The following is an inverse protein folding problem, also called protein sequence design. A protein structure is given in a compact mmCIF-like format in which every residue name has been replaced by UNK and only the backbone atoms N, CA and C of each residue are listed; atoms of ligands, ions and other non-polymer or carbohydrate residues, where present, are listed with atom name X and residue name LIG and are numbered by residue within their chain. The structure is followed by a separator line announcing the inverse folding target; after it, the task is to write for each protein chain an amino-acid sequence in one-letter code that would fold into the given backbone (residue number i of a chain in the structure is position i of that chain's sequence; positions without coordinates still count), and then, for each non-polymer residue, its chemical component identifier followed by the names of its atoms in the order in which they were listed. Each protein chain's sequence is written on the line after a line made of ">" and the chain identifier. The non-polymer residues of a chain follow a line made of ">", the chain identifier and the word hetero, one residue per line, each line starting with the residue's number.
data_IF_650028926853
#
_entry.id   IF_650028926853
#
_cell.length_a   1.000
_cell.length_b   1.000
_cell.length_c   1.000
_cell.angle_alpha   90.00
_cell.angle_beta   90.00
_cell.angle_gamma   90.00
#
_symmetry.space_group_name_H-M   'P 1'
#
loop_
_entity.id
_entity.type
_entity.pdbx_description
1 polymer ?
#
# COMPACT_ATOMS: atom_id res chain seq x y z
N UNK A 1 -3.73 6.36 -18.46
CA UNK A 1 -4.77 7.72 -18.25
C UNK A 1 -5.99 7.88 -18.43
N UNK A 2 -6.62 6.59 -17.68
CA UNK A 2 -7.79 7.16 -18.37
C UNK A 2 -8.88 8.19 -17.41
N UNK A 3 -8.61 8.55 -16.59
CA UNK A 3 -9.31 9.20 -15.60
C UNK A 3 -9.24 10.74 -15.79
N UNK A 4 -7.87 11.14 -16.41
CA UNK A 4 -7.50 12.40 -17.18
C UNK A 4 -8.13 12.87 -17.77
N UNK A 5 -8.19 11.69 -19.38
CA UNK A 5 -9.04 11.80 -20.75
C UNK A 5 -10.53 12.21 -20.74
N UNK A 6 -10.97 11.98 -18.95
CA UNK A 6 -12.85 11.48 -18.98
C UNK A 6 -12.66 12.99 -17.98
N UNK A 7 -11.54 13.82 -18.30
CA UNK A 7 -11.82 15.44 -17.55
C UNK A 7 -11.28 14.95 -15.93
N UNK A 8 -10.73 14.37 -15.36
CA UNK A 8 -10.74 14.47 -13.85
C UNK A 8 -9.31 15.10 -13.55
N UNK A 9 -9.61 16.46 -12.66
CA UNK A 9 -8.06 16.64 -12.34
C UNK A 9 -7.57 15.63 -11.28
N UNK A 10 -6.20 15.64 -11.44
CA UNK A 10 -4.99 14.64 -11.20
C UNK A 10 -3.85 16.32 -10.21
N UNK A 11 -4.39 16.28 -8.81
CA UNK A 11 -3.49 17.44 -7.86
C UNK A 11 -2.62 17.02 -7.79
N UNK A 12 -1.18 16.45 -8.08
CA UNK A 12 -0.24 16.08 -7.09
C UNK A 12 0.32 16.84 -6.12
N UNK A 13 1.03 16.44 -5.06
CA UNK A 13 1.99 16.98 -4.20
C UNK A 13 1.01 18.29 -3.67
N UNK A 14 -0.08 17.81 -3.12
CA UNK A 14 -1.23 18.48 -2.76
C UNK A 14 -1.95 17.40 -1.70
N UNK A 15 -1.14 17.65 -0.29
CA UNK A 15 -1.69 16.90 0.72
C UNK A 15 -2.70 17.96 1.49
N UNK A 16 -3.70 16.97 1.95
CA UNK A 16 -4.92 17.36 2.30
C UNK A 16 -4.60 17.41 4.50
N UNK A 17 -4.25 18.87 4.58
CA UNK A 17 -4.19 18.83 5.93
C UNK A 17 -5.75 19.17 7.01
N UNK A 18 -6.58 19.55 6.16
CA UNK A 18 -8.06 19.64 7.02
C UNK A 18 -9.17 19.51 6.38
N UNK A 19 -10.29 19.14 6.97
CA UNK A 19 -11.71 19.24 6.07
C UNK A 19 -12.52 19.66 6.64
N UNK A 20 -13.04 20.76 5.59
CA UNK A 20 -14.34 21.61 6.24
C UNK A 20 -15.51 21.13 6.38
N UNK A 21 -16.20 21.68 7.51
CA UNK A 21 -17.48 21.15 7.73
C UNK A 21 -18.37 22.13 7.88
N UNK A 22 -19.95 22.26 7.57
CA UNK A 22 -20.95 23.12 8.04
C UNK A 22 -21.75 21.99 8.53
N UNK A 23 -22.52 22.35 9.77
CA UNK A 23 -22.43 20.98 10.94
C UNK A 23 -22.14 19.99 10.28
N UNK A 24 -22.81 18.68 9.70
CA UNK A 24 -23.10 17.28 9.78
C UNK A 24 -22.55 17.42 8.19
N UNK A 25 -21.87 18.73 7.33
CA UNK A 25 -22.26 18.10 6.25
C UNK A 25 -20.58 18.38 5.67
N UNK A 26 -19.89 17.76 5.42
CA UNK A 26 -18.95 18.31 3.91
C UNK A 26 -18.67 19.23 3.25
N UNK A 27 -18.12 20.40 3.38
CA UNK A 27 -17.80 22.11 2.18
C UNK A 27 -16.64 21.85 1.28
N UNK A 28 -15.74 21.13 1.62
CA UNK A 28 -14.42 21.36 1.46
C UNK A 28 -13.22 20.83 1.94
N UNK A 29 -11.88 20.59 1.63
CA UNK A 29 -10.73 20.33 2.02
C UNK A 29 -9.59 21.27 2.06
N UNK A 30 -8.55 21.50 3.08
CA UNK A 30 -7.63 22.45 3.23
C UNK A 30 -6.76 21.88 2.40
N UNK A 31 -5.66 22.08 1.48
CA UNK A 31 -5.02 21.62 1.36
C UNK A 31 -3.47 22.44 1.37
N UNK A 32 -2.09 21.97 1.22
CA UNK A 32 -0.66 22.72 0.71
C UNK A 32 -0.91 23.30 -0.15
N UNK A 33 -1.64 23.09 -1.27
CA UNK A 33 -1.96 24.27 -2.89
C UNK A 33 -3.12 25.02 -2.31
N UNK A 34 -3.37 25.35 -1.16
CA UNK A 34 -4.89 26.07 -1.03
C UNK A 34 -5.90 25.47 -0.69
N UNK A 35 -7.36 25.82 -0.45
CA UNK A 35 -8.60 25.69 -0.11
C UNK A 35 -9.38 25.00 -1.36
N UNK A 36 -9.71 23.53 -1.79
CA UNK A 36 -10.84 23.16 -2.28
C UNK A 36 -12.07 23.12 -1.89
N UNK A 37 -13.02 23.50 -2.62
CA UNK A 37 -14.55 23.31 -1.75
C UNK A 37 -14.88 22.10 -2.71
N UNK A 38 -16.01 21.14 -2.29
CA UNK A 38 -16.77 20.04 -2.80
C UNK A 38 -18.28 19.44 -2.31
N UNK A 39 -19.06 18.98 -3.16
CA UNK A 39 -19.98 19.06 -2.84
C UNK A 39 -20.18 17.08 -1.75
N UNK A 40 -19.17 16.85 -2.25
CA UNK A 40 -19.26 15.31 -1.35
C UNK A 40 -17.26 14.88 -1.43
N UNK A 41 -16.87 14.59 -0.36
CA UNK A 41 -15.78 13.82 -0.04
C UNK A 41 -15.54 12.94 -0.09
N UNK A 42 -14.87 11.77 -1.00
CA UNK A 42 -14.40 10.51 -0.11
C UNK A 42 -12.86 10.29 -0.20
N UNK A 43 -12.78 9.43 1.01
CA UNK A 43 -11.14 9.18 1.03
C UNK A 43 -11.02 7.67 0.35
N UNK A 44 -9.92 7.94 0.07
CA UNK A 44 -8.84 6.65 -0.43
C UNK A 44 -7.74 6.91 -0.67
N UNK A 45 -6.94 6.82 0.64
CA UNK A 45 -5.58 7.45 1.17
C UNK A 45 -5.24 5.91 2.15
N UNK A 46 -5.57 4.92 2.28
CA UNK A 46 -4.96 3.52 2.40
C UNK A 46 -4.65 3.78 3.39
N UNK A 47 -3.42 3.32 4.13
CA UNK A 47 -2.13 3.85 5.52
C UNK A 47 -2.37 4.99 6.19
N UNK A 48 -3.13 6.01 5.50
CA UNK A 48 -2.81 7.64 6.25
C UNK A 48 -4.84 7.70 6.68
N UNK A 49 -5.32 6.82 6.26
CA UNK A 49 -7.40 6.76 6.32
C UNK A 49 -7.23 6.85 8.45
N UNK A 50 -7.33 6.24 9.11
CA UNK A 50 -7.07 6.73 10.35
C UNK A 50 -6.55 8.29 11.04
N UNK A 51 -5.30 9.19 10.06
CA UNK A 51 -4.80 9.88 10.03
C UNK A 51 -6.36 11.13 9.38
N UNK A 52 -6.68 11.01 8.37
CA UNK A 52 -7.55 11.78 7.65
C UNK A 52 -9.10 11.67 8.58
N UNK A 53 -9.48 10.57 8.93
CA UNK A 53 -10.63 10.42 9.30
C UNK A 53 -10.75 10.96 10.77
N UNK A 54 -9.46 11.80 11.50
CA UNK A 54 -9.72 12.25 12.75
C UNK A 54 -9.38 13.63 12.63
N UNK A 55 -9.60 14.13 11.45
CA UNK A 55 -9.81 15.73 10.76
C UNK A 55 -11.25 15.81 10.87
N UNK A 56 -12.24 14.76 11.01
CA UNK A 56 -13.30 14.89 10.99
C UNK A 56 -14.39 14.38 12.43
N UNK A 57 -13.16 14.73 13.21
CA UNK A 57 -13.67 13.47 14.59
C UNK A 57 -13.59 11.88 14.46
N UNK A 58 -13.26 11.27 13.66
CA UNK A 58 -14.01 10.13 13.15
C UNK A 58 -12.48 9.08 13.62
N UNK A 59 -13.20 7.76 14.18
CA UNK A 59 -12.26 7.07 15.02
C UNK A 59 -12.59 5.52 13.94
N UNK A 60 -11.64 5.20 12.90
CA UNK A 60 -11.43 3.88 12.09
C UNK A 60 -11.11 2.84 13.29
N UNK A 61 -11.76 1.47 12.77
CA UNK A 61 -11.51 0.30 13.39
C UNK A 61 -10.03 -0.52 12.53
N UNK A 62 -9.23 0.40 12.58
CA UNK A 62 -8.23 -0.36 11.54
C UNK A 62 -6.62 -0.16 12.16
N UNK A 63 -5.55 -0.73 11.97
CA UNK A 63 -4.41 -0.39 12.25
C UNK A 63 -3.41 -0.07 11.07
N UNK A 64 -2.38 -0.04 11.02
CA UNK A 64 -1.56 -0.13 10.09
C UNK A 64 -0.11 -0.26 10.36
N UNK A 65 0.33 -1.23 9.56
CA UNK A 65 1.41 -1.96 10.12
C UNK A 65 2.09 -1.60 8.66
N UNK A 66 3.75 -2.08 9.01
CA UNK A 66 4.57 -2.26 7.59
C UNK A 66 4.18 -3.72 7.05
N UNK A 67 4.75 -3.65 5.61
CA UNK A 67 4.89 -4.74 5.18
C UNK A 67 5.86 -5.03 4.04
N UNK A 68 6.70 -6.00 3.67
CA UNK A 68 7.49 -5.74 2.91
C UNK A 68 7.75 -6.78 1.63
N UNK A 69 8.14 -6.24 1.09
CA UNK A 69 8.35 -7.19 -0.47
C UNK A 69 9.69 -6.86 -1.36
N UNK A 70 9.84 -7.46 -2.01
CA UNK A 70 10.86 -8.55 -2.32
C UNK A 70 11.16 -8.08 -4.02
N UNK A 71 12.15 -8.32 -5.03
CA UNK A 71 12.76 -8.48 -6.12
C UNK A 71 14.07 -9.01 -6.29
N UNK A 72 14.06 -10.13 -7.00
CA UNK A 72 15.35 -10.78 -7.62
C UNK A 72 15.92 -10.36 -9.00
N UNK A 73 16.87 -10.24 -9.14
CA UNK A 73 17.36 -10.27 -10.45
C UNK A 73 16.86 -10.74 -11.65
N UNK A 74 17.03 -10.23 -12.89
CA UNK A 74 16.08 -10.86 -14.42
C UNK A 74 16.32 -12.25 -14.03
N UNK A 75 15.75 -13.25 -14.52
CA UNK A 75 15.45 -14.60 -14.96
C UNK A 75 15.29 -14.26 -16.10
N UNK A 76 15.39 -15.80 -16.80
CA UNK A 76 14.65 -16.25 -17.62
C UNK A 76 13.08 -16.70 -17.64
N UNK A 77 12.30 -16.91 -18.20
CA UNK A 77 10.86 -17.51 -18.14
C UNK A 77 11.10 -18.97 -17.06
N UNK A 78 10.53 -18.55 -15.67
CA UNK A 78 11.27 -19.26 -14.69
C UNK A 78 9.78 -19.95 -13.71
N UNK A 79 8.94 -18.84 -13.83
CA UNK A 79 7.31 -19.20 -13.28
C UNK A 79 6.31 -18.58 -13.81
N UNK A 80 5.36 -19.09 -14.36
CA UNK A 80 4.29 -18.61 -15.37
C UNK A 80 3.35 -18.08 -14.79
N UNK A 81 3.11 -18.44 -13.38
CA UNK A 81 1.41 -18.32 -12.41
C UNK A 81 2.41 -17.48 -11.35
N UNK A 82 1.04 -16.62 -10.68
CA UNK A 82 1.15 -16.19 -9.39
C UNK A 82 1.25 -17.93 -8.41
N UNK A 83 1.75 -17.74 -7.45
CA UNK A 83 2.20 -18.71 -6.27
C UNK A 83 1.63 -18.10 -4.92
N UNK A 84 1.07 -18.82 -4.26
CA UNK A 84 1.08 -18.36 -2.68
C UNK A 84 1.13 -19.74 -1.68
N UNK A 85 1.73 -19.52 -0.90
CA UNK A 85 2.16 -20.90 -0.01
C UNK A 85 1.63 -20.15 1.55
N UNK A 86 0.40 -20.53 1.66
CA UNK A 86 -0.12 -19.87 3.08
C UNK A 86 0.35 -20.58 4.61
N UNK A 87 0.94 -21.64 4.42
CA UNK A 87 1.37 -22.39 6.01
C UNK A 87 2.68 -21.80 6.07
N UNK A 88 4.02 -21.04 5.06
CA UNK A 88 5.00 -20.59 5.11
C UNK A 88 4.55 -19.17 4.91
N UNK A 89 3.53 -18.42 4.64
CA UNK A 89 3.40 -16.74 4.50
C UNK A 89 4.56 -16.20 3.32
N UNK A 90 4.06 -17.06 2.33
CA UNK A 90 4.64 -16.99 1.00
C UNK A 90 3.94 -16.55 -0.34
N UNK A 91 4.34 -15.65 -0.95
CA UNK A 91 3.88 -15.39 -2.37
C UNK A 91 4.86 -15.15 -3.48
N UNK A 92 4.86 -15.38 -4.39
CA UNK A 92 5.73 -15.28 -5.75
C UNK A 92 5.27 -15.26 -7.02
N UNK A 93 5.56 -14.41 -7.42
CA UNK A 93 5.22 -14.20 -9.31
C UNK A 93 6.55 -13.61 -9.74
N UNK A 94 5.98 -14.22 -11.27
CA UNK A 94 7.59 -13.32 -12.38
C UNK A 94 6.77 -12.47 -12.80
N UNK A 95 7.91 -11.11 -12.97
CA UNK A 95 7.40 -9.63 -13.25
C UNK A 95 7.74 -9.81 -15.07
N UNK A 96 7.05 -9.53 -15.73
CA UNK A 96 7.33 -9.18 -17.14
C UNK A 96 8.66 -8.80 -17.41
N UNK A 97 9.45 -8.17 -16.12
CA UNK A 97 11.47 -7.85 -16.65
C UNK A 97 11.89 -8.81 -15.94
N UNK A 98 11.00 -9.95 -16.02
CA UNK A 98 11.83 -11.14 -16.01
C UNK A 98 12.46 -11.03 -14.16
N UNK A 99 12.31 -10.46 -13.47
CA UNK A 99 12.77 -10.64 -11.96
C UNK A 99 11.39 -11.17 -11.01
N UNK A 100 11.78 -11.88 -10.40
CA UNK A 100 10.48 -12.71 -9.12
C UNK A 100 10.13 -11.25 -8.36
N UNK A 101 8.96 -11.39 -8.57
CA UNK A 101 8.47 -10.51 -6.88
C UNK A 101 7.71 -11.24 -5.87
N UNK A 102 8.03 -10.99 -4.80
CA UNK A 102 7.63 -11.84 -3.76
C UNK A 102 7.40 -11.34 -2.15
N UNK A 103 6.88 -11.65 -1.47
CA UNK A 103 7.27 -11.08 0.03
C UNK A 103 5.93 -12.25 0.68
N UNK A 104 5.86 -11.51 1.84
CA UNK A 104 5.30 -12.59 3.18
C UNK A 104 4.33 -11.77 4.12
N UNK A 105 4.51 -12.32 5.35
CA UNK A 105 3.33 -11.84 6.38
C UNK A 105 3.77 -10.25 7.11
N UNK A 106 2.76 -9.23 6.99
CA UNK A 106 3.14 -8.42 8.10
C UNK A 106 3.67 -8.39 9.42
N UNK A 107 4.22 -6.93 9.50
CA UNK A 107 5.30 -7.12 10.35
C UNK A 107 4.00 -6.57 11.94
N UNK A 108 4.22 -7.64 13.02
CA UNK A 108 3.19 -7.52 14.13
C UNK A 108 3.44 -6.14 15.09
N UNK A 109 3.25 -5.03 14.29
CA UNK A 109 3.43 -3.51 15.08
C UNK A 109 3.15 -2.55 14.26
N UNK A 110 2.25 -1.68 14.95
CA UNK A 110 1.93 -0.53 13.90
C UNK A 110 3.24 0.33 13.70
N UNK A 111 3.13 0.90 12.24
CA UNK A 111 4.49 1.28 11.59
C UNK A 111 4.12 2.08 10.63
N UNK A 112 4.35 3.27 10.11
CA UNK A 112 4.15 3.92 9.29
C UNK A 112 5.50 4.19 8.64
N UNK A 113 6.81 3.46 8.92
CA UNK A 113 8.17 3.75 8.61
C UNK A 113 8.73 2.98 7.04
N UNK A 114 7.67 2.96 6.06
CA UNK A 114 7.78 2.11 4.90
C UNK A 114 8.92 1.46 5.09
N UNK A 115 9.53 0.39 6.46
CA UNK A 115 10.54 -0.21 6.01
C UNK A 115 10.17 -1.46 7.52
N UNK A 116 10.31 -2.27 6.98
CA UNK A 116 10.72 -3.65 8.40
C UNK A 116 11.82 -4.41 8.92
N UNK A 117 11.64 -5.15 9.59
CA UNK A 117 12.93 -5.86 10.16
C UNK A 117 13.46 -6.88 9.30
N UNK A 118 15.39 -7.07 9.72
CA UNK A 118 15.27 -7.97 8.78
C UNK A 118 15.16 -9.53 9.23
N UNK A 119 14.19 -9.82 10.58
CA UNK A 119 13.76 -11.50 10.58
C UNK A 119 12.78 -11.53 9.88
N UNK A 120 11.90 -10.54 9.24
CA UNK A 120 11.12 -10.94 8.00
C UNK A 120 11.51 -11.50 6.59
N UNK A 121 12.83 -10.54 6.33
CA UNK A 121 13.27 -10.95 5.01
C UNK A 121 13.77 -12.24 5.14
N UNK A 122 14.89 -12.82 6.49
CA UNK A 122 14.92 -14.14 6.85
C UNK A 122 13.87 -14.88 6.34
N UNK A 123 12.82 -14.76 7.01
CA UNK A 123 11.78 -15.88 6.97
C UNK A 123 11.06 -16.09 5.87
N UNK A 124 11.02 -15.25 5.05
CA UNK A 124 10.24 -15.16 3.63
C UNK A 124 11.11 -15.92 2.73
N UNK A 125 13.01 -15.62 3.00
CA UNK A 125 14.14 -16.29 1.89
C UNK A 125 13.45 -17.32 2.43
N UNK A 126 13.64 -18.30 3.94
CA UNK A 126 13.20 -19.36 3.90
C UNK A 126 12.62 -20.36 3.45
N UNK A 127 11.52 -19.43 3.54
CA UNK A 127 10.03 -20.32 2.86
C UNK A 127 9.85 -20.01 1.64
N UNK A 128 10.53 -19.26 0.63
CA UNK A 128 10.94 -19.30 -1.03
C UNK A 128 11.36 -20.36 -0.69
N UNK A 129 12.95 -20.43 -0.13
CA UNK A 129 13.91 -22.18 -0.42
C UNK A 129 12.83 -23.25 -0.22
N UNK A 130 12.15 -23.53 1.08
CA UNK A 130 11.23 -24.70 1.14
C UNK A 130 10.50 -24.65 0.11
N UNK A 131 9.51 -24.00 -0.72
CA UNK A 131 8.96 -24.53 -1.37
C UNK A 131 9.35 -23.69 -3.10
N UNK A 132 10.29 -23.20 -3.37
CA UNK A 132 10.69 -23.55 -4.85
C UNK A 132 12.54 -24.27 -4.35
N UNK A 133 12.77 -25.15 -4.39
CA UNK A 133 14.19 -25.34 -3.97
C UNK A 133 15.03 -24.89 -4.87
N UNK A 134 14.71 -24.24 -6.26
CA UNK A 134 15.50 -24.26 -7.35
C UNK A 134 16.31 -22.62 -7.16
N UNK A 135 15.34 -22.00 -5.76
CA UNK A 135 15.85 -20.57 -5.12
C UNK A 135 17.31 -20.82 -4.23
N UNK A 136 17.80 -21.59 -4.18
CA UNK A 136 19.37 -21.94 -3.44
C UNK A 136 20.54 -22.38 -4.26
#
# INVERSE_FOLDING_TARGET
>A
RGADQNGVDIIQNCEVTGIDRDGDQITGVQTTRGAITCNKLAMAVAGSSSHVAKMVDMRLPIESHALQAFVSEGLKPFIDTVVTFGAGHFYVSQSDKGGLVFGGDIEGYNSYAQRGNLACVEHVAEAGMAMIPALS
#
